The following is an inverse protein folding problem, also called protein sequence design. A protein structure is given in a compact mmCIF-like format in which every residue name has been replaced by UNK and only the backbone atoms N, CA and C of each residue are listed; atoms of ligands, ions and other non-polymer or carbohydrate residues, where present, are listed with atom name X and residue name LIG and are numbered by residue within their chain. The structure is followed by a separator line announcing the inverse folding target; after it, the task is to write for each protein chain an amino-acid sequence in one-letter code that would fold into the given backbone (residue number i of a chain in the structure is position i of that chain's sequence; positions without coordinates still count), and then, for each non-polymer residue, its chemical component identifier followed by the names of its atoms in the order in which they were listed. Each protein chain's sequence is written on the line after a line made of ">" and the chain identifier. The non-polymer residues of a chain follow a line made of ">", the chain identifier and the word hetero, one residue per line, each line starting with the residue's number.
data_IF_028796409871
#
_entry.id   IF_028796409871
#
_cell.length_a   1.000
_cell.length_b   1.000
_cell.length_c   1.000
_cell.angle_alpha   90.00
_cell.angle_beta   90.00
_cell.angle_gamma   90.00
#
_symmetry.space_group_name_H-M   'P 1'
#
loop_
_entity.id
_entity.type
_entity.pdbx_description
1 polymer ?
#
# COMPACT_ATOMS: atom_id res chain seq x y z
N UNK A 1 -6.10 7.75 37.86
CA UNK A 1 -6.59 9.02 36.03
C UNK A 1 -7.21 8.30 35.50
N UNK A 2 -9.00 8.51 36.02
CA UNK A 2 -10.26 7.81 35.73
C UNK A 2 -9.83 8.68 34.21
N UNK A 3 -10.39 7.56 32.87
CA UNK A 3 -10.68 7.73 31.54
C UNK A 3 -12.45 7.63 31.69
N UNK A 4 -12.65 8.61 31.47
CA UNK A 4 -14.40 8.28 30.82
C UNK A 4 -14.55 7.67 29.49
N UNK A 5 -15.19 6.74 29.92
CA UNK A 5 -15.64 5.01 29.25
C UNK A 5 -17.22 6.55 28.28
N UNK A 6 -16.98 6.23 27.03
CA UNK A 6 -18.14 6.76 26.66
C UNK A 6 -19.24 5.43 26.27
N UNK A 7 -19.90 5.41 26.83
CA UNK A 7 -21.50 4.62 26.37
C UNK A 7 -21.51 3.99 25.39
N UNK A 8 -21.45 3.30 24.63
CA UNK A 8 -21.48 2.62 23.47
C UNK A 8 -20.41 2.73 22.40
N UNK A 9 -19.01 2.71 23.21
CA UNK A 9 -18.13 3.50 22.24
C UNK A 9 -17.37 1.27 22.19
N UNK A 10 -17.62 1.50 21.00
CA UNK A 10 -17.36 -0.42 21.17
C UNK A 10 -15.37 -0.02 20.51
N UNK A 11 -14.56 -0.53 21.28
CA UNK A 11 -13.29 -0.07 20.35
C UNK A 11 -13.06 -1.19 18.99
N UNK A 12 -13.04 -1.30 17.48
CA UNK A 12 -12.35 -1.47 16.65
C UNK A 12 -11.67 -2.87 17.37
N UNK A 13 -12.31 -3.98 17.16
CA UNK A 13 -11.62 -5.43 17.36
C UNK A 13 -10.45 -5.41 16.87
N UNK A 14 -8.85 -5.59 16.84
CA UNK A 14 -7.88 -6.23 16.24
C UNK A 14 -8.03 -7.10 15.67
N UNK A 15 -7.89 -7.11 14.01
CA UNK A 15 -7.77 -8.28 13.38
C UNK A 15 -5.96 -8.61 13.51
N UNK A 16 -5.85 -9.98 13.82
CA UNK A 16 -4.54 -10.68 13.62
C UNK A 16 -3.91 -10.71 12.21
N UNK A 17 -2.35 -10.07 11.74
CA UNK A 17 -2.26 -8.56 11.11
C UNK A 17 -1.66 -8.90 9.81
N UNK A 18 -1.18 -10.29 9.96
CA UNK A 18 0.62 -10.56 8.58
C UNK A 18 -0.24 -11.61 7.45
N UNK A 19 -0.57 -12.40 7.70
CA UNK A 19 -0.76 -13.75 6.56
C UNK A 19 -2.22 -13.79 5.83
N UNK A 20 -3.00 -12.62 6.50
CA UNK A 20 -4.22 -12.04 5.94
C UNK A 20 -4.17 -11.47 4.82
N UNK A 21 -3.19 -10.62 5.43
CA UNK A 21 -2.89 -8.66 4.34
C UNK A 21 -2.48 -9.56 2.89
N UNK A 22 -1.21 -10.55 2.90
CA UNK A 22 -0.87 -10.49 1.95
C UNK A 22 -1.64 -11.07 0.70
N UNK A 23 -2.74 -12.00 0.90
CA UNK A 23 -3.50 -12.43 0.35
C UNK A 23 -4.88 -11.35 0.26
N UNK A 24 -4.69 -10.59 0.36
CA UNK A 24 -5.34 -9.10 0.53
C UNK A 24 -5.36 -8.64 -0.72
N UNK A 25 -3.58 -8.22 -0.94
CA UNK A 25 -3.87 -7.55 -1.73
C UNK A 25 -3.23 -7.51 -3.43
N UNK A 26 -4.41 -7.50 -4.07
CA UNK A 26 -4.59 -7.55 -5.06
C UNK A 26 -4.04 -6.69 -6.46
N UNK A 27 -3.95 -7.11 -7.57
CA UNK A 27 -3.90 -6.12 -8.63
C UNK A 27 -4.93 -4.93 -9.02
N UNK A 28 -6.25 -5.06 -8.27
CA UNK A 28 -7.23 -4.28 -8.16
C UNK A 28 -7.30 -3.41 -7.12
N UNK A 29 -6.13 -3.40 -5.89
CA UNK A 29 -6.32 -3.00 -4.51
C UNK A 29 -6.00 -1.77 -4.96
N UNK A 30 -6.65 -0.58 -4.41
CA UNK A 30 -6.39 0.63 -5.07
C UNK A 30 -5.38 1.13 -4.42
N UNK A 31 -5.00 2.64 -4.65
CA UNK A 31 -3.92 3.64 -3.46
C UNK A 31 -4.88 3.85 -2.50
N UNK A 32 -6.18 4.08 -2.29
CA UNK A 32 -7.05 4.27 -0.86
C UNK A 32 -7.02 3.13 -0.04
N UNK A 33 -7.40 1.99 -0.57
CA UNK A 33 -7.65 0.65 0.00
C UNK A 33 -5.87 0.10 0.78
N UNK A 34 -4.94 0.50 -0.27
CA UNK A 34 -3.03 0.16 0.68
C UNK A 34 -3.02 0.78 1.69
N UNK A 35 -3.77 2.10 1.35
CA UNK A 35 -2.63 3.11 2.63
C UNK A 35 -3.95 3.09 3.79
N UNK A 36 -5.26 2.66 3.61
CA UNK A 36 -5.96 2.24 4.93
C UNK A 36 -5.32 0.91 5.66
N UNK A 37 -5.10 -0.25 4.75
CA UNK A 37 -4.57 -1.48 4.99
C UNK A 37 -3.02 -1.23 6.11
N UNK A 38 -2.47 0.02 5.89
CA UNK A 38 -0.75 0.21 6.17
C UNK A 38 -1.10 1.66 7.34
N UNK A 39 -1.97 2.03 8.11
CA UNK A 39 -2.16 3.18 8.62
C UNK A 39 -0.64 3.97 9.23
N UNK A 40 0.37 2.80 9.42
CA UNK A 40 1.37 3.51 10.24
C UNK A 40 2.43 4.24 9.15
N UNK A 41 1.84 3.84 7.69
CA UNK A 41 2.31 4.70 6.53
C UNK A 41 3.71 4.24 5.92
N UNK A 42 3.58 2.56 5.95
CA UNK A 42 4.36 2.30 5.44
C UNK A 42 4.09 1.74 3.68
N UNK A 43 2.57 1.88 3.46
CA UNK A 43 2.63 1.71 1.82
C UNK A 43 2.61 3.03 1.47
N UNK A 44 2.81 4.11 2.49
CA UNK A 44 2.80 5.52 1.86
C UNK A 44 4.75 5.86 1.75
N UNK A 45 5.29 5.36 3.06
CA UNK A 45 6.85 5.07 2.77
C UNK A 45 7.20 4.57 1.47
N UNK A 46 6.77 3.34 1.30
CA UNK A 46 7.08 2.86 -0.22
C UNK A 46 6.55 2.94 -1.83
N UNK A 47 6.10 3.64 -1.34
CA UNK A 47 5.75 5.25 -2.54
C UNK A 47 6.62 6.01 -2.83
N UNK A 48 6.95 6.45 -1.66
CA UNK A 48 8.12 7.77 -1.78
C UNK A 48 8.93 6.62 -2.65
N UNK A 49 9.71 5.60 -2.04
CA UNK A 49 10.89 5.23 -2.30
C UNK A 49 11.21 5.01 -4.21
N UNK A 50 9.31 4.44 -4.43
CA UNK A 50 9.11 4.32 -5.90
C UNK A 50 9.37 5.16 -6.72
N UNK A 51 9.19 6.46 -6.04
CA UNK A 51 8.78 7.71 -6.36
C UNK A 51 7.61 7.70 -7.00
N UNK A 52 7.01 7.53 -6.50
CA UNK A 52 4.80 7.62 -6.72
C UNK A 52 4.47 8.57 -5.94
N UNK A 53 4.02 9.70 -6.79
CA UNK A 53 3.53 10.85 -6.00
C UNK A 53 2.25 11.06 -5.85
N UNK A 54 1.12 9.33 -5.77
CA UNK A 54 -0.08 9.28 -6.23
C UNK A 54 -0.87 10.10 -5.66
N UNK A 55 -0.69 10.87 -4.83
CA UNK A 55 -1.61 11.78 -4.17
C UNK A 55 -1.64 13.20 -4.68
N UNK A 56 -0.67 13.28 -5.96
CA UNK A 56 -0.30 14.21 -6.97
C UNK A 56 -1.06 14.24 -7.69
N UNK A 57 -1.16 12.93 -8.23
CA UNK A 57 -1.59 12.68 -9.51
C UNK A 57 -3.37 13.13 -9.83
N UNK A 58 -3.19 13.96 -9.22
CA UNK A 58 -5.01 14.99 -9.51
C UNK A 58 -6.28 13.73 -9.16
N UNK A 59 -6.11 13.25 -8.17
CA UNK A 59 -7.55 12.11 -7.89
C UNK A 59 -7.21 10.76 -7.94
N UNK A 60 -6.23 10.13 -8.80
CA UNK A 60 -6.04 8.63 -8.85
C UNK A 60 -5.58 7.84 -7.88
N UNK A 61 -6.19 8.61 -6.62
CA UNK A 61 -6.02 7.83 -5.32
C UNK A 61 -6.83 6.67 -5.06
N UNK A 62 -8.09 6.72 -5.92
CA UNK A 62 -8.98 4.55 -6.20
C UNK A 62 -8.31 4.23 -7.44
N UNK A 63 -7.51 4.60 -8.30
CA UNK A 63 -6.85 3.83 -9.20
C UNK A 63 -6.38 2.54 -8.47
N UNK A 64 -6.72 1.16 -9.40
CA UNK A 64 -5.60 0.32 -8.78
C UNK A 64 -4.24 0.26 -8.95
N UNK A 65 -3.65 -0.57 -8.05
CA UNK A 65 -2.30 -0.29 -8.40
C UNK A 65 -1.49 -0.76 -9.44
N UNK A 66 -2.06 -1.65 -10.26
CA UNK A 66 -1.28 -2.39 -11.49
C UNK A 66 -1.69 -1.01 -12.70
N UNK A 67 -2.53 -0.38 -12.68
CA UNK A 67 -3.49 0.56 -13.22
C UNK A 67 -2.11 2.55 -13.11
N UNK A 68 -1.79 2.22 -12.05
CA UNK A 68 -1.26 3.57 -11.34
C UNK A 68 0.37 3.19 -11.80
N UNK A 69 0.97 1.50 -11.86
CA UNK A 69 1.70 1.47 -12.49
C UNK A 69 2.51 1.67 -13.72
N UNK A 70 1.51 1.73 -14.58
CA UNK A 70 1.16 1.41 -16.19
C UNK A 70 1.44 3.26 -16.46
N UNK A 71 0.68 3.93 -15.59
CA UNK A 71 1.17 5.44 -15.72
C UNK A 71 1.70 6.09 -15.39
N UNK A 72 2.72 5.40 -14.09
CA UNK A 72 3.82 5.71 -13.63
C UNK A 72 5.33 5.05 -14.45
N UNK A 73 4.79 4.65 -15.98
CA UNK A 73 5.55 3.63 -16.42
C UNK A 73 6.49 2.75 -16.14
N UNK A 74 5.76 1.92 -14.97
CA UNK A 74 6.24 1.07 -14.16
C UNK A 74 5.85 -0.86 -14.82
N UNK A 75 6.68 -1.98 -14.34
CA UNK A 75 5.80 -3.14 -14.32
C UNK A 75 5.07 -3.42 -13.18
N UNK A 76 3.89 -3.47 -13.77
CA UNK A 76 2.82 -3.69 -12.37
C UNK A 76 3.06 -4.93 -11.82
N UNK A 77 3.88 -5.68 -12.11
CA UNK A 77 3.83 -7.22 -11.01
C UNK A 77 5.33 -6.70 -10.18
N UNK A 78 6.11 -6.29 -10.75
CA UNK A 78 7.56 -6.21 -9.85
C UNK A 78 6.77 -4.87 -9.02
N UNK A 79 5.46 -3.92 -9.09
CA UNK A 79 5.02 -2.90 -7.91
C UNK A 79 4.35 -3.89 -7.34
N UNK A 80 3.53 -4.43 -7.39
CA UNK A 80 2.75 -6.03 -7.12
C UNK A 80 3.56 -6.21 -5.99
N UNK A 81 4.54 -7.18 -6.33
CA UNK A 81 5.16 -7.89 -5.58
C UNK A 81 5.91 -6.87 -4.51
N UNK A 82 6.36 -6.07 -4.60
CA UNK A 82 7.07 -4.38 -3.78
C UNK A 82 5.59 -4.77 -2.57
N UNK A 83 4.61 -4.09 -2.73
CA UNK A 83 3.36 -3.75 -1.79
C UNK A 83 3.10 -5.44 -1.28
N UNK A 84 2.85 -6.33 -1.65
CA UNK A 84 2.53 -7.67 -0.90
C UNK A 84 3.79 -8.16 0.27
N UNK A 85 5.22 -7.50 -0.14
CA UNK A 85 6.11 -8.20 0.80
C UNK A 85 5.77 -6.86 1.95
N UNK A 86 4.89 -6.05 2.09
CA UNK A 86 4.65 -5.18 3.46
C UNK A 86 3.71 -6.21 4.34
N UNK A 87 3.45 -6.99 3.80
CA UNK A 87 2.68 -7.90 5.14
C UNK A 87 3.79 -9.21 5.88
N UNK A 88 4.75 -8.73 4.96
CA UNK A 88 5.71 -9.68 5.80
C UNK A 88 6.94 -8.90 6.67
N UNK A 89 7.76 -9.01 6.24
CA UNK A 89 8.99 -7.70 7.09
C UNK A 89 9.51 -6.56 6.22
N UNK A 90 8.58 -6.34 5.22
CA UNK A 90 8.28 -5.77 3.97
C UNK A 90 9.52 -6.04 3.00
N UNK A 91 9.05 -5.13 1.69
CA UNK A 91 10.32 -5.29 0.84
C UNK A 91 11.70 -4.88 0.69
N UNK A 92 12.54 -6.22 -0.51
CA UNK A 92 13.87 -5.87 0.19
C UNK A 92 14.15 -5.13 -0.98
N UNK A 93 15.28 -4.27 -0.76
CA UNK A 93 16.04 -3.12 -1.38
C UNK A 93 15.70 -3.77 -2.98
N UNK A 94 16.32 -4.73 -3.35
CA UNK A 94 16.15 -5.62 -4.92
C UNK A 94 14.65 -5.55 -5.56
N UNK A 95 13.84 -5.64 -4.51
CA UNK A 95 11.72 -5.42 -5.04
C UNK A 95 11.62 -3.93 -5.14
N UNK A 96 12.21 -3.53 -4.19
CA UNK A 96 11.69 -1.95 -4.14
C UNK A 96 12.47 -1.02 -5.67
N UNK A 97 13.73 -1.76 -5.91
CA UNK A 97 14.63 -0.99 -7.26
C UNK A 97 14.10 -1.24 -8.16
N UNK A 98 13.47 -2.74 -8.29
CA UNK A 98 12.56 -3.15 -9.39
C UNK A 98 11.76 -2.88 -9.71
N UNK A 99 10.79 -2.59 -8.67
CA UNK A 99 9.07 -1.55 -8.27
C UNK A 99 9.29 -0.32 -8.90
N UNK A 100 10.70 0.19 -8.97
CA UNK A 100 11.21 1.89 -9.25
C UNK A 100 11.63 1.98 -11.11
N UNK A 101 11.86 0.52 -11.21
CA UNK A 101 12.19 1.06 -12.59
C UNK A 101 11.40 1.58 -14.02
N UNK A 102 11.68 2.28 -14.40
CA UNK A 102 11.20 2.78 -15.82
C UNK A 102 10.85 1.82 -16.76
N UNK A 103 9.70 1.52 -17.20
CA UNK A 103 9.51 0.73 -18.65
C UNK A 103 8.89 1.94 -19.67
N UNK A 104 9.52 2.34 -20.30
CA UNK A 104 8.88 2.99 -20.92
C UNK A 104 8.30 2.10 -22.38
N UNK A 105 6.89 2.86 -22.99
CA UNK A 105 6.23 1.97 -23.75
C UNK A 105 6.66 2.01 -25.24
#
# INVERSE_FOLDING_TARGET
>A
MSRTAIPGFLPAHGVADSDTVREQIRGSTTILEILRMYPDGQAAQLMSRIYWPCAHCGGAIREPLTMAALRHARDPRAVLTAFRALALDGPTDDQVALAAERHPR
#
